data_IF_043499398174
#
_entry.id   IF_043499398174
#
_cell.length_a   1.000
_cell.length_b   1.000
_cell.length_c   1.000
_cell.angle_alpha   90.00
_cell.angle_beta   90.00
_cell.angle_gamma   90.00
#
_symmetry.space_group_name_H-M   'P 1'
#
loop_
_entity.id
_entity.type
_entity.pdbx_description
1 polymer ?
#
# COMPACT_ATOMS: atom_id res chain seq x y z
N UNK A 1 8.27 -8.83 -5.74
CA UNK A 1 6.92 -8.25 -6.71
C UNK A 1 6.49 -7.11 -6.17
N UNK A 2 5.64 -6.18 -7.54
CA UNK A 2 5.25 -5.28 -7.15
C UNK A 2 3.83 -5.22 -6.77
N UNK A 3 2.82 -4.87 -5.90
CA UNK A 3 1.61 -5.22 -5.18
C UNK A 3 1.03 -4.72 -6.47
N UNK A 4 0.82 -3.71 -7.42
CA UNK A 4 0.34 -3.71 -8.18
C UNK A 4 0.43 -4.00 -9.79
N UNK A 5 1.72 -5.01 -9.45
CA UNK A 5 1.84 -6.40 -10.90
C UNK A 5 0.76 -7.19 -10.26
N UNK A 6 1.08 -7.85 -9.32
CA UNK A 6 -0.08 -8.96 -9.20
C UNK A 6 -1.70 -8.58 -8.72
N UNK A 7 -1.98 -7.23 -9.39
CA UNK A 7 -3.31 -6.80 -8.66
C UNK A 7 -3.91 -7.20 -10.68
N UNK A 8 -2.87 -7.40 -11.55
CA UNK A 8 -3.42 -7.06 -12.94
C UNK A 8 -3.89 -5.38 -12.93
N UNK A 9 -3.31 -4.49 -12.23
CA UNK A 9 -4.11 -3.19 -12.38
C UNK A 9 -3.23 -2.87 -13.25
N UNK A 10 -3.54 -1.34 -14.30
CA UNK A 10 -2.93 -0.51 -15.02
C UNK A 10 -1.31 -0.14 -14.40
N UNK A 11 -0.49 -0.75 -15.25
CA UNK A 11 0.97 -0.47 -14.62
C UNK A 11 0.89 1.03 -15.22
N UNK A 12 1.43 2.05 -14.61
CA UNK A 12 1.98 3.45 -15.41
C UNK A 12 3.52 3.35 -16.05
N UNK A 13 3.59 4.11 -16.93
CA UNK A 13 4.61 4.25 -17.90
C UNK A 13 5.35 4.68 -17.06
N UNK A 14 6.84 4.65 -17.63
CA UNK A 14 8.01 5.00 -17.02
C UNK A 14 7.97 6.75 -17.15
N UNK A 15 7.92 7.59 -16.14
CA UNK A 15 7.45 8.81 -16.37
C UNK A 15 6.27 9.52 -16.23
N UNK A 16 5.10 8.42 -16.28
CA UNK A 16 4.14 8.99 -15.82
C UNK A 16 3.50 9.21 -14.31
N UNK A 17 3.05 10.44 -14.12
CA UNK A 17 2.16 10.19 -12.42
C UNK A 17 0.69 9.44 -12.64
N UNK A 18 0.84 8.89 -11.20
CA UNK A 18 -0.61 8.69 -11.01
C UNK A 18 -0.69 8.91 -9.57
N UNK A 19 -1.90 9.10 -9.01
CA UNK A 19 -2.90 9.42 -7.79
C UNK A 19 -2.32 7.87 -6.89
N UNK A 20 -2.06 8.32 -5.90
CA UNK A 20 -2.18 6.81 -5.01
C UNK A 20 -2.51 7.01 -3.67
N UNK A 21 -3.40 6.24 -2.67
CA UNK A 21 -3.16 6.34 -1.20
C UNK A 21 -2.19 5.18 -0.64
N UNK A 22 -2.31 5.56 0.32
CA UNK A 22 -1.72 4.30 1.54
C UNK A 22 -2.47 3.49 2.43
N UNK A 23 -2.82 2.58 1.98
CA UNK A 23 -3.58 1.67 2.46
C UNK A 23 -3.22 0.69 3.89
N UNK A 24 -4.50 0.70 4.79
CA UNK A 24 -4.14 -0.33 6.33
C UNK A 24 -3.88 -1.68 5.35
N UNK A 25 -3.52 -2.77 5.76
CA UNK A 25 -3.36 -3.86 5.59
C UNK A 25 -2.59 -4.65 6.81
N UNK A 26 -2.52 -5.80 6.86
CA UNK A 26 -2.74 -6.71 7.78
C UNK A 26 -1.32 -6.68 7.82
N UNK A 27 -0.40 -7.11 8.95
CA UNK A 27 0.65 -7.36 9.27
C UNK A 27 1.46 -8.49 8.46
N UNK A 28 2.47 -8.85 7.77
CA UNK A 28 3.67 -9.62 7.34
C UNK A 28 4.20 -10.37 8.23
N UNK A 29 4.20 -11.79 8.36
CA UNK A 29 5.09 -12.24 9.16
C UNK A 29 5.96 -13.30 8.18
N UNK A 30 7.24 -13.57 8.39
CA UNK A 30 7.78 -14.37 8.13
C UNK A 30 7.49 -16.27 8.11
N UNK A 31 8.24 -17.28 7.28
CA UNK A 31 7.98 -18.39 7.74
C UNK A 31 8.09 -19.04 9.39
N UNK A 32 9.27 -17.67 10.34
CA UNK A 32 9.70 -18.06 11.90
C UNK A 32 8.41 -17.22 12.49
N UNK A 33 7.62 -16.71 12.07
CA UNK A 33 6.50 -15.63 12.84
C UNK A 33 6.82 -14.20 13.41
N UNK A 34 7.76 -13.93 12.63
CA UNK A 34 8.75 -12.88 12.48
C UNK A 34 7.89 -11.85 11.63
N UNK A 35 7.44 -10.37 12.48
CA UNK A 35 6.75 -9.40 11.70
C UNK A 35 8.19 -8.58 11.24
N UNK A 36 7.68 -8.68 9.15
CA UNK A 36 8.81 -8.76 8.98
C UNK A 36 8.68 -6.88 8.31
N UNK A 37 9.34 -6.02 8.40
CA UNK A 37 9.57 -4.51 7.78
C UNK A 37 8.58 -4.21 6.77
N UNK A 38 7.39 -3.66 7.00
CA UNK A 38 6.93 -2.91 6.06
C UNK A 38 7.36 -1.99 4.61
N UNK A 39 7.45 -2.13 3.68
CA UNK A 39 7.59 -0.98 2.83
C UNK A 39 6.24 -0.37 2.49
N UNK A 40 6.28 0.94 2.16
CA UNK A 40 5.20 2.25 1.96
C UNK A 40 4.59 1.40 0.64
N UNK A 41 5.70 1.37 -0.43
CA UNK A 41 5.15 0.76 -1.49
C UNK A 41 4.37 -0.42 -1.55
N UNK A 42 4.72 -1.63 -0.41
CA UNK A 42 3.66 -2.57 -0.24
C UNK A 42 2.04 -2.08 0.14
N UNK A 43 1.98 -0.98 0.67
CA UNK A 43 0.81 -0.87 0.75
C UNK A 43 0.08 0.66 0.22
N UNK A 44 1.20 1.04 -1.08
CA UNK A 44 0.48 1.58 -2.13
C UNK A 44 -0.75 1.33 -3.23
N UNK A 45 -1.97 1.92 -3.25
CA UNK A 45 -3.29 1.87 -3.95
C UNK A 45 -3.69 2.82 -4.73
N UNK A 46 -3.80 2.55 -6.05
CA UNK A 46 -4.48 3.49 -6.41
C UNK A 46 -5.49 4.45 -5.91
N UNK A 47 -5.54 5.54 -5.98
CA UNK A 47 -6.67 6.52 -5.42
C UNK A 47 -8.06 6.31 -5.66
N UNK A 48 -8.59 5.79 -6.96
CA UNK A 48 -9.78 5.75 -7.65
C UNK A 48 -10.12 4.11 -7.22
N UNK A 49 -9.32 3.17 -7.30
CA UNK A 49 -9.21 1.44 -6.91
C UNK A 49 -9.68 1.74 -5.26
N UNK A 50 -8.68 2.09 -4.40
CA UNK A 50 -8.83 2.14 -2.84
C UNK A 50 -10.85 3.12 -2.45
N UNK A 51 -11.29 4.18 -3.14
CA UNK A 51 -12.04 4.40 -2.96
C UNK A 51 -13.50 3.62 -3.97
N UNK A 52 -13.37 2.87 -4.31
CA UNK A 52 -14.15 2.46 -5.23
C UNK A 52 -14.16 1.16 -4.80
N UNK A 53 -13.11 0.30 -3.77
CA UNK A 53 -13.57 -0.79 -3.12
C UNK A 53 -13.45 -0.63 -1.26
N UNK A 54 -13.85 0.78 -1.03
CA UNK A 54 -13.61 1.04 0.23
C UNK A 54 -12.89 0.98 0.95
N UNK A 55 -11.48 0.69 0.63
CA UNK A 55 -10.72 0.47 1.58
C UNK A 55 -10.22 1.08 2.69
N UNK A 56 -9.37 0.84 4.11
CA UNK A 56 -9.38 1.55 4.81
C UNK A 56 -7.82 2.43 4.90
N UNK A 57 -7.85 3.34 4.52
CA UNK A 57 -6.15 4.47 4.35
C UNK A 57 -5.58 4.52 5.79
N UNK A 58 -4.37 4.14 6.06
CA UNK A 58 -3.70 4.09 6.97
C UNK A 58 -3.72 5.77 7.30
N UNK A 59 -4.10 6.05 8.12
CA UNK A 59 -4.04 7.96 8.61
C UNK A 59 -3.09 7.99 9.43
N UNK A 60 -2.41 7.09 10.18
CA UNK A 60 -1.20 7.67 11.04
C UNK A 60 -0.09 7.63 10.05
N UNK A 61 0.08 7.26 9.23
CA UNK A 61 1.14 7.62 7.78
C UNK A 61 0.89 9.35 7.32
N UNK A 62 -0.32 9.61 7.07
CA UNK A 62 -0.52 10.73 6.53
C UNK A 62 -0.23 11.58 7.83
N UNK A 63 -0.24 11.29 9.18
CA UNK A 63 -0.99 12.64 10.39
C UNK A 63 0.89 12.55 10.96
N UNK A 64 2.33 11.72 10.13
CA UNK A 64 3.41 11.59 10.89
C UNK A 64 3.48 10.87 12.27
N UNK A 65 2.17 10.37 12.60
CA UNK A 65 2.08 9.47 14.04
C UNK A 65 2.87 8.08 13.72
N UNK A 66 3.98 8.34 14.44
CA UNK A 66 4.79 7.08 14.81
C UNK A 66 3.85 6.20 15.62
N UNK A 67 3.23 5.53 15.92
CA UNK A 67 3.17 4.61 16.80
C UNK A 67 4.24 3.86 17.58
N UNK A 68 4.70 4.61 18.44
CA UNK A 68 6.02 4.20 19.19
C UNK A 68 5.66 2.75 19.91
#
# INVERSE_FOLDING_TARGET
MGHMKEKNERIPNSGERFSYVVVKGPPFYNKEGRKEPHRIGDFMEYADIAKEQNMEIDINYYLGATTA
#
